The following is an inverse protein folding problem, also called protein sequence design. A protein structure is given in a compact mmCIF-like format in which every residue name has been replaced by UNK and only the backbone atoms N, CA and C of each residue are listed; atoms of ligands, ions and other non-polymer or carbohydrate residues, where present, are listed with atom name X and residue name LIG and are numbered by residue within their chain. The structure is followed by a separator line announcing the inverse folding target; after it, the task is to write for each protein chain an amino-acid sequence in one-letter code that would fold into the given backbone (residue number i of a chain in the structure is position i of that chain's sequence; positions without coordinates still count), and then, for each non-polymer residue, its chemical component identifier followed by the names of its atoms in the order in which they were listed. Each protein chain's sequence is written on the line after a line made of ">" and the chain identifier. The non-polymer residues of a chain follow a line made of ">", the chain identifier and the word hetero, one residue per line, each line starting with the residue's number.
data_IF_079477537364
#
_entry.id   IF_079477537364
#
_cell.length_a   1.000
_cell.length_b   1.000
_cell.length_c   1.000
_cell.angle_alpha   90.00
_cell.angle_beta   90.00
_cell.angle_gamma   90.00
#
_symmetry.space_group_name_H-M   'P 1'
#
loop_
_entity.id
_entity.type
_entity.pdbx_description
1 polymer ?
#
# COMPACT_ATOMS: atom_id res chain seq x y z
N UNK A 1 -18.21 13.12 -5.11
CA UNK A 1 -17.63 11.11 -5.02
C UNK A 1 -16.53 11.77 -5.31
N UNK A 2 -15.58 10.66 -4.51
CA UNK A 2 -13.97 10.64 -4.81
C UNK A 2 -13.48 9.65 -5.58
N UNK A 3 -12.69 9.43 -6.64
CA UNK A 3 -12.23 8.42 -7.08
C UNK A 3 -10.25 8.49 -6.16
N UNK A 4 -10.45 7.24 -5.56
CA UNK A 4 -9.08 7.94 -5.02
C UNK A 4 -8.32 6.21 -5.43
N UNK A 5 -7.05 6.58 -5.74
CA UNK A 5 -5.72 6.03 -5.87
C UNK A 5 -4.42 6.31 -5.50
N UNK A 6 -3.64 5.61 -5.81
CA UNK A 6 -2.11 5.56 -5.43
C UNK A 6 -0.64 5.72 -6.71
N UNK A 7 -0.18 7.05 -6.78
CA UNK A 7 0.90 6.50 -8.19
C UNK A 7 2.24 6.10 -8.01
N UNK A 8 2.81 5.35 -6.16
CA UNK A 8 3.84 4.72 -6.26
C UNK A 8 3.50 3.50 -6.76
N UNK A 9 4.55 2.66 -6.89
CA UNK A 9 4.73 0.92 -7.20
C UNK A 9 5.90 0.36 -6.40
N UNK A 10 5.28 -0.90 -5.55
CA UNK A 10 6.76 -1.33 -5.54
C UNK A 10 8.25 -1.67 -5.89
N UNK A 11 9.21 -1.55 -5.38
CA UNK A 11 10.50 -1.74 -6.23
C UNK A 11 10.60 -3.07 -7.02
N UNK A 12 10.83 -3.37 -8.06
CA UNK A 12 11.32 -4.48 -9.51
C UNK A 12 12.41 -5.11 -9.27
N UNK A 13 13.61 -4.69 -8.28
CA UNK A 13 14.72 -5.35 -7.88
C UNK A 13 14.51 -6.80 -7.89
N UNK A 14 15.38 -7.54 -8.54
CA UNK A 14 15.62 -8.98 -8.46
C UNK A 14 14.13 -10.01 -8.88
N UNK A 15 13.30 -8.85 -9.54
CA UNK A 15 12.28 -10.32 -9.87
C UNK A 15 11.86 -10.63 -11.38
N UNK A 16 11.78 -11.86 -11.90
CA UNK A 16 11.83 -12.19 -12.79
C UNK A 16 10.83 -11.81 -13.75
N UNK A 17 11.21 -10.74 -14.29
CA UNK A 17 10.47 -10.06 -15.19
C UNK A 17 10.48 -10.47 -16.82
N UNK A 18 9.83 -10.73 -17.26
CA UNK A 18 9.92 -11.42 -19.54
C UNK A 18 9.77 -10.05 -19.83
N UNK A 19 9.77 -8.78 -19.40
CA UNK A 19 9.81 -7.67 -20.89
C UNK A 19 10.06 -6.46 -19.54
N UNK A 20 10.51 -5.36 -19.97
CA UNK A 20 10.68 -4.20 -18.95
C UNK A 20 9.53 -3.93 -18.61
N UNK A 21 9.32 -3.88 -16.95
CA UNK A 21 8.49 -3.48 -16.14
C UNK A 21 8.12 -1.82 -16.55
N UNK A 22 8.77 -1.04 -17.37
CA UNK A 22 9.03 0.29 -16.97
C UNK A 22 8.27 0.70 -18.35
N UNK A 23 7.98 -0.39 -19.10
CA UNK A 23 7.39 -0.10 -20.33
C UNK A 23 6.12 -1.15 -20.59
N UNK A 24 5.24 -0.57 -20.40
CA UNK A 24 3.74 -1.06 -21.22
C UNK A 24 4.16 -1.90 -22.33
N UNK A 25 3.45 -2.94 -21.95
CA UNK A 25 4.02 -4.02 -23.21
C UNK A 25 2.13 -4.72 -23.26
N UNK A 26 1.57 -4.50 -24.15
CA UNK A 26 0.78 -5.95 -24.62
C UNK A 26 1.34 -6.77 -25.14
N UNK A 27 0.23 -8.06 -24.88
CA UNK A 27 1.45 -9.77 -24.60
C UNK A 27 -0.27 -10.42 -26.20
N UNK A 28 0.30 -11.15 -26.36
CA UNK A 28 -0.75 -11.96 -27.23
C UNK A 28 -1.69 -12.29 -26.57
N UNK A 29 -1.92 -12.83 -25.26
CA UNK A 29 -2.94 -13.16 -24.49
C UNK A 29 -3.96 -12.05 -24.20
N UNK A 30 -3.79 -10.78 -24.55
CA UNK A 30 -4.42 -9.54 -24.77
C UNK A 30 -4.46 -8.95 -23.34
N UNK A 31 -3.35 -9.45 -22.37
CA UNK A 31 -3.05 -8.23 -21.32
C UNK A 31 -1.91 -7.66 -21.37
N UNK A 32 -2.09 -6.32 -20.18
CA UNK A 32 -1.10 -5.21 -20.72
C UNK A 32 0.00 -5.58 -19.48
N UNK A 33 1.05 -5.77 -19.68
CA UNK A 33 2.08 -5.80 -18.87
C UNK A 33 2.90 -4.81 -18.24
N UNK A 34 3.67 -4.55 -17.41
CA UNK A 34 3.83 -3.46 -16.40
C UNK A 34 3.87 -3.21 -15.46
N UNK A 35 4.98 -2.64 -14.70
CA UNK A 35 5.00 -2.32 -13.06
C UNK A 35 3.87 -1.24 -12.85
N UNK A 36 2.74 -1.54 -12.00
CA UNK A 36 1.83 -0.90 -11.51
C UNK A 36 0.78 -1.47 -12.66
N UNK A 37 0.72 -1.36 -13.97
CA UNK A 37 -0.54 -2.07 -14.14
C UNK A 37 -1.67 -2.47 -13.73
N UNK A 38 -1.89 -3.19 -12.95
CA UNK A 38 -3.24 -3.56 -12.01
C UNK A 38 -3.07 -2.71 -10.79
N UNK A 39 -1.95 -2.52 -9.96
CA UNK A 39 -1.65 -2.17 -8.92
C UNK A 39 -1.32 -1.01 -9.07
N UNK A 40 -1.81 0.59 -8.86
CA UNK A 40 -2.93 0.75 -9.70
C UNK A 40 -3.29 1.75 -10.78
N UNK A 41 -2.57 1.90 -11.35
CA UNK A 41 -2.62 2.80 -12.35
C UNK A 41 -3.24 2.46 -13.63
N UNK A 42 -3.68 1.31 -14.01
CA UNK A 42 -4.60 1.10 -14.80
C UNK A 42 -6.12 1.81 -14.39
N UNK A 43 -6.60 1.99 -13.28
CA UNK A 43 -7.82 2.60 -12.43
C UNK A 43 -7.25 4.09 -12.79
N UNK A 44 -6.51 4.42 -12.23
CA UNK A 44 -6.11 5.98 -12.31
C UNK A 44 -6.53 6.80 -14.26
N UNK A 45 -5.51 5.62 -14.62
CA UNK A 45 -5.55 5.67 -16.39
C UNK A 45 -7.14 5.55 -16.75
N UNK A 46 -8.22 4.39 -16.18
CA UNK A 46 -9.77 4.61 -16.61
C UNK A 46 -10.16 5.67 -16.34
N UNK A 47 -10.12 6.32 -14.75
CA UNK A 47 -10.50 6.99 -14.33
C UNK A 47 -10.52 8.42 -15.04
N UNK A 48 -9.33 9.05 -15.81
CA UNK A 48 -8.95 9.98 -16.00
C UNK A 48 -9.29 10.42 -17.81
N UNK A 49 -9.27 8.87 -18.16
CA UNK A 49 -10.03 9.01 -19.38
C UNK A 49 -11.51 9.33 -19.72
N UNK A 50 -12.18 9.19 -18.35
CA UNK A 50 -13.84 9.77 -18.09
C UNK A 50 -13.83 11.00 -18.12
N UNK A 51 -13.04 11.95 -17.51
CA UNK A 51 -12.95 13.27 -17.26
C UNK A 51 -13.44 13.84 -18.39
N UNK A 52 -13.47 13.94 -19.54
CA UNK A 52 -14.57 14.74 -20.48
C UNK A 52 -16.17 13.90 -20.15
N UNK A 53 -16.22 12.85 -20.29
CA UNK A 53 -17.76 12.25 -19.99
C UNK A 53 -17.86 13.21 -18.72
N UNK A 54 -17.33 13.03 -17.58
CA UNK A 54 -17.68 13.96 -16.40
C UNK A 54 -17.92 14.93 -16.49
N UNK A 55 -17.25 15.67 -17.17
CA UNK A 55 -17.45 17.20 -17.62
C UNK A 55 -18.92 17.61 -18.61
N UNK A 56 -19.43 16.76 -19.05
CA UNK A 56 -20.80 16.75 -19.90
C UNK A 56 -21.56 16.21 -19.00
N UNK A 57 -21.75 15.51 -17.90
CA UNK A 57 -22.84 15.16 -17.03
C UNK A 57 -23.34 15.93 -16.34
N UNK A 58 -24.72 16.68 -15.93
CA UNK A 58 -25.43 16.65 -15.52
C UNK A 58 -24.81 16.89 -13.67
N UNK A 59 -23.67 17.08 -13.03
CA UNK A 59 -23.49 16.36 -11.80
C UNK A 59 -23.63 17.17 -11.01
N UNK A 60 -24.61 17.48 -9.95
CA UNK A 60 -25.16 18.07 -8.92
C UNK A 60 -23.85 18.51 -7.51
N UNK A 61 -22.92 17.57 -7.84
CA UNK A 61 -21.52 17.99 -6.87
C UNK A 61 -20.82 17.28 -7.86
N UNK A 62 -19.70 18.02 -7.20
CA UNK A 62 -18.41 17.92 -7.94
C UNK A 62 -17.74 16.01 -8.18
N UNK A 63 -17.05 16.02 -8.65
CA UNK A 63 -16.09 14.71 -9.15
C UNK A 63 -14.84 14.89 -8.62
N UNK A 64 -14.34 14.27 -7.20
CA UNK A 64 -12.67 14.29 -6.60
C UNK A 64 -11.72 13.79 -7.44
N UNK A 65 -10.70 13.81 -7.61
CA UNK A 65 -9.70 12.73 -7.73
C UNK A 65 -8.62 12.97 -6.90
N UNK A 66 -8.29 11.99 -6.00
CA UNK A 66 -7.41 11.65 -5.17
C UNK A 66 -6.35 11.09 -5.42
N UNK A 67 -5.14 11.16 -5.96
CA UNK A 67 -4.03 10.44 -5.86
C UNK A 67 -2.57 10.75 -4.76
N UNK A 68 -2.68 9.55 -4.06
CA UNK A 68 -1.72 9.81 -3.26
C UNK A 68 -0.06 9.26 -3.85
N UNK A 69 0.65 9.45 -2.86
CA UNK A 69 2.32 8.69 -3.08
C UNK A 69 2.01 7.56 -1.61
N UNK A 70 3.41 6.62 -1.64
CA UNK A 70 3.57 6.26 -0.61
C UNK A 70 2.31 5.41 0.19
N UNK A 71 1.91 4.77 -0.46
CA UNK A 71 0.48 3.91 -0.30
C UNK A 71 1.46 2.70 0.04
N UNK A 72 2.62 2.16 -0.83
CA UNK A 72 3.14 0.29 -0.74
C UNK A 72 3.89 0.46 0.48
N UNK A 73 4.82 1.74 0.73
CA UNK A 73 5.78 1.63 1.72
C UNK A 73 5.15 2.15 2.85
N UNK A 74 5.14 3.46 2.81
CA UNK A 74 4.78 4.47 4.05
C UNK A 74 3.60 4.70 4.68
N UNK A 75 2.35 4.21 3.79
CA UNK A 75 1.36 4.62 3.17
C UNK A 75 1.08 6.47 4.23
N UNK A 76 1.74 6.99 3.87
CA UNK A 76 1.58 8.74 4.11
C UNK A 76 0.92 8.89 3.82
N UNK A 77 1.04 8.89 2.00
CA UNK A 77 0.16 10.29 1.44
C UNK A 77 -1.36 10.16 1.56
N UNK A 78 -1.49 9.12 1.59
CA UNK A 78 -3.44 9.52 1.74
C UNK A 78 -3.91 10.41 3.05
N UNK A 79 -3.26 9.93 4.42
CA UNK A 79 -3.55 10.87 5.66
C UNK A 79 -3.24 12.08 4.95
N UNK A 80 -2.17 12.54 4.72
CA UNK A 80 -1.73 14.27 4.31
C UNK A 80 -2.72 14.67 3.44
N UNK A 81 -2.91 13.79 2.72
CA UNK A 81 -4.01 14.30 1.60
C UNK A 81 -5.37 14.58 2.01
N UNK A 82 -6.21 13.89 3.17
CA UNK A 82 -7.06 13.37 3.30
C UNK A 82 -6.93 15.11 4.24
N UNK A 83 -5.85 15.39 5.62
CA UNK A 83 -5.66 16.57 6.35
C UNK A 83 -5.93 17.98 5.60
N UNK A 84 -5.32 17.84 4.10
CA UNK A 84 -5.60 19.05 3.33
C UNK A 84 -6.72 19.03 2.94
N UNK A 85 -7.74 18.09 2.28
CA UNK A 85 -8.99 17.98 1.45
C UNK A 85 -10.01 18.45 3.00
N UNK A 86 -10.38 18.35 4.01
CA UNK A 86 -10.90 18.07 5.40
C UNK A 86 -11.01 19.87 5.64
N UNK A 87 -12.56 20.25 5.23
CA UNK A 87 -12.48 21.62 5.32
C UNK A 87 -12.57 22.65 3.84
N UNK A 88 -11.58 21.81 3.37
CA UNK A 88 -11.58 22.92 1.89
C UNK A 88 -12.67 22.31 0.46
N UNK A 89 -12.73 21.17 0.96
CA UNK A 89 -13.95 20.99 -0.48
C UNK A 89 -14.96 20.38 -0.14
N UNK A 90 -16.31 20.17 -0.89
CA UNK A 90 -17.31 20.07 -0.19
C UNK A 90 -17.46 18.54 0.38
N UNK A 91 -18.09 17.93 1.21
CA UNK A 91 -18.13 16.82 2.19
C UNK A 91 -18.61 15.95 0.68
N UNK A 92 -17.70 14.68 0.10
CA UNK A 92 -18.11 13.56 -0.82
C UNK A 92 -19.04 12.52 0.04
N UNK A 93 -20.38 12.18 -0.68
CA UNK A 93 -20.95 11.03 -0.61
C UNK A 93 -20.62 9.61 -0.27
N UNK A 94 -19.36 9.41 -1.25
CA UNK A 94 -18.46 8.41 -1.58
C UNK A 94 -17.23 8.61 -1.82
N UNK A 95 -16.66 7.85 -1.55
CA UNK A 95 -14.84 6.66 -1.88
C UNK A 95 -15.20 5.58 -3.15
N UNK A 96 -14.68 5.52 -3.99
CA UNK A 96 -14.13 4.08 -4.55
C UNK A 96 -12.63 4.75 -4.67
N UNK A 97 -11.97 3.59 -3.92
CA UNK A 97 -10.79 3.23 -4.14
C UNK A 97 -10.37 2.24 -5.09
N UNK A 98 -9.94 2.30 -6.12
CA UNK A 98 -9.50 1.35 -7.23
C UNK A 98 -8.46 0.16 -7.07
N UNK A 99 -8.28 -0.13 -5.98
CA UNK A 99 -7.68 -1.40 -5.42
C UNK A 99 -8.18 -2.48 -6.16
N UNK A 100 -7.04 -3.54 -6.57
CA UNK A 100 -7.23 -4.50 -7.87
C UNK A 100 -8.03 -5.58 -7.16
N UNK A 101 -9.60 -5.67 -6.98
CA UNK A 101 -10.46 -6.67 -6.17
C UNK A 101 -10.75 -7.85 -6.89
N UNK A 102 -10.44 -7.77 -8.36
CA UNK A 102 -11.32 -8.35 -9.65
C UNK A 102 -12.78 -8.00 -10.21
N UNK A 103 -12.51 -6.40 -9.36
CA UNK A 103 -13.76 -6.27 -9.89
C UNK A 103 -15.07 -6.37 -8.41
N UNK A 104 -14.82 -7.01 -7.23
CA UNK A 104 -15.54 -6.93 -6.80
C UNK A 104 -15.70 -5.92 -5.67
N UNK A 105 -17.09 -5.47 -4.85
CA UNK A 105 -16.98 -4.62 -4.17
C UNK A 105 -16.41 -5.03 -2.70
N UNK A 106 -15.26 -4.10 -2.00
CA UNK A 106 -14.70 -4.42 -0.85
C UNK A 106 -14.99 -3.71 -0.12
N UNK A 107 -15.71 -3.62 1.08
CA UNK A 107 -16.36 -2.53 1.89
C UNK A 107 -15.50 -1.82 3.47
N UNK A 108 -14.69 -3.16 3.33
CA UNK A 108 -13.76 -3.23 5.00
C UNK A 108 -12.66 -3.83 4.62
N UNK A 109 -11.41 -3.36 5.10
CA UNK A 109 -9.99 -4.32 5.54
C UNK A 109 -9.63 -3.94 6.60
N UNK A 110 -9.00 -5.22 6.81
CA UNK A 110 -8.27 -5.39 8.07
C UNK A 110 -7.61 -4.53 8.51
N UNK A 111 -6.85 -3.85 9.67
CA UNK A 111 -6.01 -3.04 10.33
C UNK A 111 -4.66 -4.03 10.16
N UNK A 112 -3.55 -3.48 9.51
CA UNK A 112 -2.00 -3.67 9.41
C UNK A 112 -1.44 -2.97 10.80
N UNK A 113 -0.47 -4.43 11.34
CA UNK A 113 -0.02 -4.01 12.30
C UNK A 113 1.50 -4.32 12.53
N UNK A 114 2.41 -3.85 13.04
CA UNK A 114 3.81 -4.65 13.25
C UNK A 114 4.01 -4.81 14.19
N UNK A 115 4.63 -5.43 14.84
CA UNK A 115 5.91 -5.72 16.08
C UNK A 115 6.94 -5.54 15.91
N UNK A 116 7.64 -4.69 16.73
CA UNK A 116 8.93 -4.82 16.39
C UNK A 116 9.99 -5.15 18.10
N UNK A 117 10.36 -6.31 17.56
CA UNK A 117 11.45 -6.59 18.89
C UNK A 117 12.59 -6.68 18.83
N UNK A 118 13.32 -6.35 19.89
CA UNK A 118 14.70 -5.85 19.87
C UNK A 118 15.23 -6.77 21.33
N UNK A 119 16.15 -7.77 20.33
CA UNK A 119 16.62 -8.46 21.53
C UNK A 119 18.22 -8.62 21.62
N UNK A 120 18.80 -7.90 22.88
CA UNK A 120 19.98 -7.28 23.16
C UNK A 120 21.06 -8.60 24.34
N UNK A 121 22.33 -8.77 23.30
CA UNK A 121 22.88 -9.73 23.77
C UNK A 121 24.05 -9.47 24.60
N UNK A 122 24.82 -9.92 25.48
CA UNK A 122 26.09 -9.25 25.72
C UNK A 122 27.62 -10.18 24.80
N UNK A 123 28.41 -9.17 24.86
CA UNK A 123 29.67 -9.28 23.73
C UNK A 123 30.37 -10.13 24.24
N UNK A 124 31.10 -10.87 23.88
CA UNK A 124 32.06 -11.95 24.36
C UNK A 124 33.27 -12.77 23.20
N UNK A 125 34.54 -12.47 23.22
CA UNK A 125 34.90 -13.62 22.15
C UNK A 125 34.40 -14.84 21.67
N UNK A 126 34.18 -15.17 20.49
CA UNK A 126 33.18 -16.37 19.99
C UNK A 126 33.53 -17.83 20.73
N UNK A 127 34.75 -17.53 20.77
CA UNK A 127 35.18 -18.85 21.90
C UNK A 127 35.34 -19.05 23.58
N UNK A 128 34.28 -17.83 23.84
CA UNK A 128 34.79 -17.85 25.26
C UNK A 128 32.77 -17.11 25.58
N UNK A 129 31.86 -18.13 24.92
CA UNK A 129 30.44 -18.01 25.40
C UNK A 129 29.48 -17.88 26.26
N UNK A 130 30.63 -18.92 27.72
CA UNK A 130 29.62 -18.40 28.76
C UNK A 130 30.04 -16.91 29.15
N UNK A 131 31.09 -15.97 28.96
CA UNK A 131 31.42 -14.54 28.83
C UNK A 131 30.47 -13.67 28.18
N UNK A 132 29.98 -14.20 27.80
CA UNK A 132 28.61 -13.32 26.87
C UNK A 132 27.00 -14.02 26.87
N UNK A 133 26.44 -13.11 25.78
CA UNK A 133 24.93 -13.95 25.64
C UNK A 133 24.66 -13.13 24.13
N UNK A 134 24.61 -14.79 23.65
CA UNK A 134 24.45 -14.06 22.17
C UNK A 134 22.88 -14.08 21.58
N UNK A 135 22.58 -12.62 21.63
CA UNK A 135 21.16 -12.21 20.60
C UNK A 135 20.09 -12.86 20.05
N UNK A 136 21.37 -13.64 19.02
CA UNK A 136 20.53 -14.93 18.26
C UNK A 136 19.99 -16.06 19.19
N UNK A 137 20.97 -16.26 19.90
CA UNK A 137 20.84 -17.90 20.76
C UNK A 137 19.18 -17.36 22.03
N UNK A 138 18.97 -16.26 22.36
CA UNK A 138 18.39 -15.72 22.89
C UNK A 138 17.21 -15.77 22.25
N UNK A 139 16.87 -15.10 21.34
CA UNK A 139 15.56 -14.99 20.45
C UNK A 139 15.63 -16.51 20.40
N UNK A 140 16.37 -17.23 19.77
CA UNK A 140 15.31 -18.92 19.76
C UNK A 140 15.16 -19.65 21.09
N UNK A 141 15.20 -19.47 21.93
CA UNK A 141 15.34 -19.80 23.28
C UNK A 141 14.12 -19.23 23.76
N UNK A 142 13.80 -18.31 23.50
CA UNK A 142 12.11 -17.48 24.18
C UNK A 142 11.17 -17.54 22.95
N UNK A 143 9.79 -18.91 23.64
CA UNK A 143 8.87 -18.80 22.88
C UNK A 143 8.25 -17.72 22.56
N UNK A 144 7.92 -16.55 21.72
CA UNK A 144 7.26 -15.45 21.20
C UNK A 144 5.47 -15.82 21.42
N UNK A 145 5.34 -16.68 22.29
CA UNK A 145 3.71 -16.12 22.57
C UNK A 145 3.82 -16.39 24.22
N UNK A 146 3.21 -14.84 24.78
CA UNK A 146 2.61 -14.80 26.09
C UNK A 146 2.18 -12.92 25.94
N UNK A 147 1.39 -12.70 26.26
CA UNK A 147 0.57 -11.38 26.45
C UNK A 147 0.63 -10.32 24.86
N UNK A 148 -0.62 -10.91 24.52
CA UNK A 148 -1.74 -9.55 23.97
C UNK A 148 -2.64 -9.47 25.37
N UNK A 149 -2.73 -9.19 26.11
CA UNK A 149 -3.29 -8.54 27.05
C UNK A 149 -4.39 -7.55 26.56
N UNK A 150 -5.69 -7.61 26.57
CA UNK A 150 -6.05 -6.22 25.85
C UNK A 150 -5.83 -5.35 27.13
N UNK A 151 -5.52 -4.30 26.48
CA UNK A 151 -5.44 -2.82 26.94
C UNK A 151 -7.03 -2.17 27.51
N UNK A 152 -7.53 -2.46 29.19
CA UNK A 152 -8.84 -1.96 29.55
C UNK A 152 -9.22 -0.81 29.51
#
# INVERSE_FOLDING_TARGET
>A
MVLSGHTDVVPVDGQPWQSDPWTLAAKADGNLYGRGTCDMKGFIAATLAHVPAFQRAPLKVPMHFAFSYDEEIGCLGAHALAERLVGSVPRPRAVIVGEPTMMGVVNAQNAGGGIVATFTGVEAHSSMTHLGVSAIAFRRSTPMVTMLAPAG
#
